data_IF_356106574542
#
_entry.id   IF_356106574542
#
_cell.length_a   1.000
_cell.length_b   1.000
_cell.length_c   1.000
_cell.angle_alpha   90.00
_cell.angle_beta   90.00
_cell.angle_gamma   90.00
#
_symmetry.space_group_name_H-M   'P 1'
#
loop_
_entity.id
_entity.type
_entity.pdbx_description
1 polymer ?
#
# COMPACT_ATOMS: atom_id res chain seq x y z
N UNK A 1 12.58 -26.10 16.66
CA UNK A 1 12.16 -25.75 14.60
C UNK A 1 12.85 -24.20 14.36
N UNK A 2 13.85 -23.97 13.82
CA UNK A 2 14.86 -22.72 13.41
C UNK A 2 13.46 -21.91 12.04
N UNK A 3 13.42 -21.10 12.32
CA UNK A 3 12.42 -19.77 11.92
C UNK A 3 12.96 -19.49 10.98
N UNK A 4 13.00 -19.80 9.04
CA UNK A 4 13.33 -19.39 8.07
C UNK A 4 13.09 -17.90 8.10
N UNK A 5 14.37 -17.59 8.04
CA UNK A 5 14.06 -15.93 7.40
C UNK A 5 13.77 -15.72 6.11
N UNK A 6 12.50 -15.27 5.59
CA UNK A 6 12.02 -14.78 5.08
C UNK A 6 11.67 -13.26 4.14
N UNK A 7 12.88 -13.08 2.70
CA UNK A 7 12.36 -11.74 2.23
C UNK A 7 11.00 -12.08 1.30
N UNK A 8 10.51 -10.15 1.41
CA UNK A 8 9.48 -10.09 0.57
C UNK A 8 9.95 -9.15 -0.25
N UNK A 9 9.84 -9.20 -1.98
CA UNK A 9 9.74 -7.74 -2.39
C UNK A 9 8.09 -7.74 -2.80
N UNK A 10 8.16 -6.09 -2.94
CA UNK A 10 6.73 -5.71 -2.80
C UNK A 10 7.06 -5.00 -4.28
N UNK A 11 6.27 -5.26 -5.24
CA UNK A 11 5.88 -4.57 -6.43
C UNK A 11 4.33 -4.26 -6.96
N UNK A 12 4.36 -2.35 -7.04
CA UNK A 12 3.00 -2.01 -7.65
C UNK A 12 3.41 -0.91 -8.55
N UNK A 13 2.62 -0.53 -9.29
CA UNK A 13 2.30 0.08 -10.40
C UNK A 13 1.42 1.47 -9.80
N UNK A 14 1.71 2.92 -10.39
CA UNK A 14 0.85 3.81 -10.14
C UNK A 14 0.52 4.32 -11.53
N UNK A 15 -0.38 4.51 -11.72
CA UNK A 15 -1.15 5.49 -13.05
C UNK A 15 -1.95 7.05 -12.64
N UNK A 16 -1.20 8.20 -12.90
CA UNK A 16 -2.08 9.53 -12.76
C UNK A 16 -2.43 9.27 -11.52
N UNK A 17 -1.22 9.19 -10.44
CA UNK A 17 -1.29 9.84 -9.11
C UNK A 17 0.30 9.52 -8.55
N UNK A 18 0.00 10.24 -6.86
CA UNK A 18 1.41 10.48 -6.60
C UNK A 18 1.34 9.58 -5.17
N UNK A 19 2.55 8.32 -5.15
CA UNK A 19 2.14 7.46 -4.29
C UNK A 19 3.19 8.02 -2.73
N UNK A 20 3.83 9.12 -2.98
CA UNK A 20 4.51 9.38 -1.93
C UNK A 20 4.96 11.07 -2.13
N UNK A 21 3.59 11.63 -2.15
CA UNK A 21 4.04 13.17 -2.18
C UNK A 21 4.96 13.95 -1.11
N UNK A 22 5.94 15.07 -1.05
CA UNK A 22 6.19 15.79 -0.35
C UNK A 22 5.59 16.88 0.51
N UNK A 23 5.56 16.70 1.41
CA UNK A 23 4.52 17.69 2.17
C UNK A 23 5.54 19.12 2.53
N UNK A 24 6.64 19.31 1.85
CA UNK A 24 7.73 20.29 2.14
C UNK A 24 7.63 20.97 0.51
N UNK A 25 7.37 20.04 -0.51
CA UNK A 25 7.59 20.44 -1.92
C UNK A 25 6.29 20.42 -2.75
N UNK A 26 5.04 21.45 -2.05
CA UNK A 26 4.00 21.38 -2.89
C UNK A 26 3.23 19.77 -3.12
N UNK A 27 3.61 18.68 -2.39
CA UNK A 27 3.07 17.55 -2.69
C UNK A 27 3.08 16.75 -3.85
N UNK A 28 4.57 17.38 -4.37
CA UNK A 28 5.24 16.81 -5.41
C UNK A 28 5.78 15.15 -4.98
N UNK A 29 5.94 14.10 -6.70
CA UNK A 29 6.79 12.99 -5.98
C UNK A 29 7.75 13.10 -5.67
N UNK A 30 8.30 12.68 -4.31
CA UNK A 30 9.43 12.61 -3.97
C UNK A 30 10.96 11.91 -4.88
N UNK A 31 11.87 12.62 -5.25
CA UNK A 31 12.90 12.18 -6.42
C UNK A 31 14.15 11.93 -5.57
N UNK A 32 15.00 10.96 -5.39
CA UNK A 32 16.29 11.28 -4.83
C UNK A 32 17.45 12.09 -6.00
N UNK A 33 17.87 13.37 -5.38
CA UNK A 33 18.75 13.89 -6.12
C UNK A 33 19.85 12.93 -6.43
N UNK A 34 20.75 12.19 -6.17
CA UNK A 34 21.40 11.34 -6.46
C UNK A 34 21.11 10.09 -7.73
N UNK A 35 20.30 9.95 -7.69
CA UNK A 35 19.66 8.43 -8.73
C UNK A 35 18.90 8.82 -9.27
N UNK A 36 18.55 10.30 -9.30
CA UNK A 36 17.03 10.43 -10.24
C UNK A 36 15.26 9.45 -10.30
N UNK A 37 15.77 8.99 -8.98
CA UNK A 37 14.74 7.74 -8.96
C UNK A 37 13.57 8.18 -7.91
N UNK A 38 12.28 8.16 -8.39
CA UNK A 38 11.42 8.29 -7.18
C UNK A 38 11.74 7.44 -5.85
N UNK A 39 11.10 7.86 -4.82
CA UNK A 39 11.58 7.29 -3.64
C UNK A 39 10.09 6.86 -3.23
N UNK A 40 9.20 5.92 -2.68
CA UNK A 40 8.39 5.93 -1.43
C UNK A 40 9.15 5.86 -0.08
N UNK A 41 8.38 6.23 0.65
CA UNK A 41 8.79 5.78 1.86
C UNK A 41 7.75 4.73 2.92
N UNK A 42 9.01 4.21 3.74
CA UNK A 42 8.01 2.51 4.42
C UNK A 42 6.73 3.14 5.36
N UNK A 43 6.39 4.83 5.60
CA UNK A 43 4.94 4.92 5.97
C UNK A 43 4.07 5.19 5.06
N UNK A 44 4.55 5.40 4.02
CA UNK A 44 3.22 5.40 3.03
C UNK A 44 3.22 3.53 2.25
N UNK A 45 4.21 3.10 2.38
CA UNK A 45 3.67 1.38 2.04
C UNK A 45 3.04 0.65 3.40
N UNK A 46 3.08 1.09 4.28
CA UNK A 46 2.29 0.96 5.50
C UNK A 46 1.11 1.32 5.60
N UNK A 47 0.72 2.41 5.33
CA UNK A 47 -0.55 2.94 5.13
C UNK A 47 -1.38 2.06 4.40
N UNK A 48 -0.61 1.94 2.68
CA UNK A 48 -1.15 1.53 1.94
C UNK A 48 -1.80 0.24 1.99
N UNK A 49 -0.94 -0.72 2.87
CA UNK A 49 -0.69 -1.86 2.87
C UNK A 49 -2.25 -1.84 3.87
N UNK A 50 -2.16 -1.42 5.06
CA UNK A 50 -2.75 -1.03 6.05
C UNK A 50 -4.17 -1.16 5.79
N UNK A 51 -4.33 -0.31 4.91
CA UNK A 51 -5.66 0.07 4.60
C UNK A 51 -6.08 -0.79 3.15
N UNK A 52 -5.40 -1.56 2.25
CA UNK A 52 -6.00 -2.24 1.20
C UNK A 52 -5.76 -3.60 2.03
N UNK A 53 -5.33 -3.97 3.15
CA UNK A 53 -5.46 -5.31 3.74
C UNK A 53 -6.42 -5.40 4.58
N UNK A 54 -7.01 -3.59 5.59
CA UNK A 54 -8.38 -3.04 6.29
C UNK A 54 -9.44 -3.49 5.16
N UNK A 55 -8.91 -2.81 3.44
CA UNK A 55 -10.47 -2.76 3.02
C UNK A 55 -10.26 -4.33 2.47
N UNK A 56 -9.48 -5.58 2.44
CA UNK A 56 -9.63 -6.72 1.69
C UNK A 56 -10.42 -7.23 3.07
N UNK A 57 -9.72 -7.45 4.13
CA UNK A 57 -10.37 -8.15 4.95
C UNK A 57 -11.91 -7.51 5.32
N UNK A 58 -11.71 -5.97 5.47
CA UNK A 58 -13.11 -5.90 5.55
C UNK A 58 -14.54 -6.21 4.23
N UNK A 59 -14.21 -6.22 3.07
CA UNK A 59 -14.82 -6.80 2.19
C UNK A 59 -14.61 -8.08 1.88
N UNK A 60 -13.83 -9.19 2.65
CA UNK A 60 -13.90 -10.62 2.82
C UNK A 60 -15.28 -10.67 3.61
N UNK A 61 -15.36 -9.96 5.01
CA UNK A 61 -16.01 -9.89 5.54
C UNK A 61 -17.73 -9.26 5.41
N UNK A 62 -17.55 -8.40 4.36
CA UNK A 62 -19.12 -7.93 4.47
C UNK A 62 -19.55 -9.09 2.99
N UNK A 63 -18.87 -9.72 2.31
CA UNK A 63 -19.42 -10.67 1.31
C UNK A 63 -19.75 -11.90 1.71
N UNK A 64 -19.65 -12.31 2.93
CA UNK A 64 -20.26 -13.33 3.69
C UNK A 64 -21.78 -13.21 4.12
N UNK A 65 -22.30 -11.74 4.33
CA UNK A 65 -23.45 -11.20 4.53
C UNK A 65 -24.27 -11.19 3.80
N UNK A 66 -23.66 -10.86 2.20
CA UNK A 66 -24.48 -10.77 0.65
C UNK A 66 -25.07 -12.38 0.37
N UNK A 67 -24.64 -13.39 1.42
CA UNK A 67 -25.12 -14.64 1.07
C UNK A 67 -25.80 -14.98 2.28
N UNK A 68 -26.11 -14.75 2.96
CA UNK A 68 -27.10 -14.93 3.84
C UNK A 68 -28.34 -14.16 3.33
N UNK A 69 -29.40 -15.09 2.98
CA UNK A 69 -30.45 -14.28 2.19
C UNK A 69 -31.31 -13.02 3.46
N UNK A 70 -31.66 -12.23 2.53
CA UNK A 70 -32.38 -11.07 2.51
C UNK A 70 -33.74 -12.39 3.16
N UNK A 71 -34.90 -12.36 4.24
CA UNK A 71 -35.85 -12.67 4.01
C UNK A 71 -36.69 -12.69 2.62
#
# INVERSE_FOLDING_TARGET
MKMRRSEILFLYDVKWGNPNGDPMDENKPRMDENTDTLIVSDVRLKSLTSLTIRVSVFSSILGLFSSIGSP
#
